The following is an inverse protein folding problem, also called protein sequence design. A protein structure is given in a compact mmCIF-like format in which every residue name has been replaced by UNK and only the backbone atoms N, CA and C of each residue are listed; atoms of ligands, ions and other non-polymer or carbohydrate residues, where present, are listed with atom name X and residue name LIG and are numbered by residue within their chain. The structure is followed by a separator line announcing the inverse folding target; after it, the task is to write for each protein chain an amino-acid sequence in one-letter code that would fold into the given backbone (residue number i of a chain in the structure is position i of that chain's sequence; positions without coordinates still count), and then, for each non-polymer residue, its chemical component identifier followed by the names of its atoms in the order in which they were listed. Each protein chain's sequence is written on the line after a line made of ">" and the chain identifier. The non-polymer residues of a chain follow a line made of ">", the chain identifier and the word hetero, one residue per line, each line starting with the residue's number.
data_IF_566522075405
#
_entry.id   IF_566522075405
#
_cell.length_a   1.000
_cell.length_b   1.000
_cell.length_c   1.000
_cell.angle_alpha   90.00
_cell.angle_beta   90.00
_cell.angle_gamma   90.00
#
_symmetry.space_group_name_H-M   'P 1'
#
loop_
_entity.id
_entity.type
_entity.pdbx_description
1 polymer ?
#
# COMPACT_ATOMS: atom_id res chain seq x y z
N UNK A 1 -7.02 -14.12 -17.95
CA UNK A 1 -5.77 -14.36 -17.48
C UNK A 1 -4.22 -13.98 -18.68
N UNK A 2 -4.33 -12.85 -18.62
CA UNK A 2 -2.96 -13.05 -19.90
C UNK A 2 -1.90 -13.46 -19.59
N UNK A 3 -1.22 -14.39 -20.26
CA UNK A 3 -0.13 -14.90 -20.04
C UNK A 3 1.27 -14.02 -20.48
N UNK A 4 1.74 -13.23 -18.82
CA UNK A 4 2.48 -12.26 -18.71
C UNK A 4 4.24 -13.66 -20.04
N UNK A 5 4.70 -12.48 -20.65
CA UNK A 5 6.30 -13.00 -21.49
C UNK A 5 6.91 -13.39 -19.99
N UNK A 6 7.71 -14.19 -19.97
CA UNK A 6 9.31 -14.32 -19.12
C UNK A 6 10.08 -12.88 -19.20
N UNK A 7 9.78 -12.72 -20.54
CA UNK A 7 11.06 -11.39 -20.80
C UNK A 7 10.29 -10.12 -20.07
N UNK A 8 8.64 -10.13 -20.50
CA UNK A 8 8.33 -8.57 -19.93
C UNK A 8 8.54 -8.35 -18.36
N UNK A 9 8.19 -9.87 -17.75
CA UNK A 9 8.35 -10.12 -16.18
C UNK A 9 9.58 -9.62 -15.72
N UNK A 10 10.97 -10.00 -16.55
CA UNK A 10 12.47 -10.16 -15.98
C UNK A 10 12.69 -8.27 -16.65
N UNK A 11 12.25 -8.06 -17.40
CA UNK A 11 12.42 -6.14 -17.43
C UNK A 11 11.67 -5.58 -17.05
N UNK A 12 10.50 -5.72 -16.12
CA UNK A 12 9.73 -5.18 -15.02
C UNK A 12 10.67 -5.08 -13.77
N UNK A 13 11.00 -6.53 -13.19
CA UNK A 13 11.93 -6.51 -12.26
C UNK A 13 13.38 -6.09 -11.96
N UNK A 14 13.95 -5.99 -13.41
CA UNK A 14 15.25 -5.42 -13.43
C UNK A 14 14.76 -4.01 -13.14
N UNK A 15 13.73 -3.19 -13.97
CA UNK A 15 13.60 -1.49 -13.70
C UNK A 15 13.10 -1.27 -12.35
N UNK A 16 12.55 -2.28 -12.14
CA UNK A 16 11.76 -1.92 -10.43
C UNK A 16 13.15 -1.86 -9.56
N UNK A 17 14.16 -2.82 -9.45
CA UNK A 17 15.31 -2.76 -8.80
C UNK A 17 16.42 -1.61 -9.20
N UNK A 18 16.68 -1.42 -10.28
CA UNK A 18 17.20 -0.54 -11.35
C UNK A 18 16.68 1.15 -10.14
N UNK A 19 15.41 1.51 -10.38
CA UNK A 19 14.82 2.34 -9.96
C UNK A 19 14.91 2.58 -8.23
N UNK A 20 14.96 1.53 -7.86
CA UNK A 20 15.11 1.06 -6.24
C UNK A 20 16.64 1.51 -5.67
N UNK A 21 17.38 1.17 -6.34
CA UNK A 21 18.77 1.21 -5.93
C UNK A 21 19.16 2.99 -6.15
N UNK A 22 18.89 3.47 -7.26
CA UNK A 22 19.57 4.63 -7.78
C UNK A 22 18.33 5.82 -6.51
N UNK A 23 17.24 5.19 -6.13
CA UNK A 23 16.64 6.37 -5.45
C UNK A 23 17.39 5.93 -4.06
N UNK A 24 17.67 5.20 -3.51
CA UNK A 24 18.25 4.67 -2.01
C UNK A 24 19.68 5.44 -2.26
N UNK A 25 20.43 5.25 -3.87
CA UNK A 25 21.66 6.02 -3.34
C UNK A 25 21.65 7.17 -3.28
N UNK A 26 20.98 7.81 -4.12
CA UNK A 26 20.64 9.97 -4.32
C UNK A 26 20.17 10.32 -3.07
N UNK A 27 18.99 9.69 -1.92
CA UNK A 27 18.73 9.48 -0.85
C UNK A 27 20.14 9.61 0.02
N UNK A 28 20.26 8.67 0.31
CA UNK A 28 21.58 8.62 1.07
C UNK A 28 22.66 9.75 0.72
N UNK A 29 23.29 10.18 -0.49
CA UNK A 29 24.06 10.94 -0.90
C UNK A 29 23.44 12.42 0.03
N UNK A 30 22.03 12.38 -0.28
CA UNK A 30 21.36 13.60 -0.22
C UNK A 30 21.48 13.56 1.65
N UNK A 31 21.35 12.59 2.09
CA UNK A 31 21.10 12.60 4.01
C UNK A 31 22.69 13.13 4.42
N UNK A 32 24.03 13.08 3.32
CA UNK A 32 25.03 13.61 3.81
C UNK A 32 25.57 14.72 3.24
N UNK A 33 25.17 15.36 2.78
CA UNK A 33 25.45 16.35 1.75
C UNK A 33 24.28 17.49 2.58
N UNK A 34 23.11 17.21 2.70
CA UNK A 34 21.98 18.12 3.39
C UNK A 34 22.56 18.87 4.27
N UNK A 35 23.18 19.95 3.92
CA UNK A 35 23.52 20.69 5.05
C UNK A 35 22.18 21.45 5.86
N UNK A 36 22.19 21.87 7.18
CA UNK A 36 20.87 22.80 7.42
C UNK A 36 21.02 24.08 6.66
N UNK A 37 19.69 24.14 6.01
CA UNK A 37 19.93 25.25 5.26
C UNK A 37 19.26 26.77 6.30
N UNK A 38 20.05 27.74 6.35
CA UNK A 38 19.92 28.70 7.69
C UNK A 38 18.56 29.02 6.85
N UNK A 39 17.87 29.61 6.41
CA UNK A 39 16.68 30.01 5.72
C UNK A 39 15.45 28.79 5.63
N UNK A 40 14.73 28.67 6.32
CA UNK A 40 13.37 27.70 6.11
C UNK A 40 12.23 28.08 7.40
N UNK A 41 10.84 28.36 6.33
CA UNK A 41 10.18 28.62 7.37
C UNK A 41 10.00 27.49 8.54
N UNK A 42 9.86 26.45 8.24
CA UNK A 42 9.59 25.37 8.66
C UNK A 42 10.28 24.30 7.96
N UNK A 43 10.70 23.23 9.06
CA UNK A 43 11.86 22.04 8.56
C UNK A 43 11.23 20.95 9.73
N UNK A 44 11.06 19.34 8.79
CA UNK A 44 10.94 18.35 9.71
C UNK A 44 11.90 17.82 10.10
N UNK A 45 11.16 16.99 11.66
CA UNK A 45 12.52 16.82 12.45
C UNK A 45 13.42 15.76 12.00
N UNK A 46 14.72 16.47 11.98
CA UNK A 46 16.05 14.85 11.11
C UNK A 46 15.79 13.84 11.28
N UNK A 47 15.44 13.39 12.69
CA UNK A 47 15.49 11.57 12.92
C UNK A 47 14.34 11.34 12.45
N UNK A 48 13.30 12.23 12.83
CA UNK A 48 11.61 11.62 12.23
C UNK A 48 11.61 11.21 10.78
N UNK A 49 12.40 12.47 10.33
CA UNK A 49 12.09 12.16 8.92
C UNK A 49 13.30 10.83 8.03
N UNK A 50 14.39 11.22 8.66
CA UNK A 50 15.40 10.04 8.45
C UNK A 50 14.67 8.08 9.25
N UNK A 51 14.22 8.69 10.50
CA UNK A 51 13.60 6.70 10.51
C UNK A 51 12.47 6.92 9.37
N UNK A 52 11.08 7.92 8.88
CA UNK A 52 10.67 6.85 8.19
C UNK A 52 10.93 6.54 6.50
N UNK A 53 12.06 7.08 6.57
CA UNK A 53 13.07 7.01 4.90
C UNK A 53 13.34 5.71 5.17
N UNK A 54 14.28 5.19 6.05
CA UNK A 54 14.50 3.74 6.70
C UNK A 54 13.45 3.01 6.54
N UNK A 55 12.30 3.27 7.16
CA UNK A 55 11.32 2.29 7.11
C UNK A 55 10.46 1.99 5.61
N UNK A 56 10.41 2.95 5.31
CA UNK A 56 9.59 3.06 3.81
C UNK A 56 11.18 2.67 2.97
N UNK A 57 11.94 2.68 2.73
CA UNK A 57 13.01 1.68 2.26
C UNK A 57 13.49 0.19 2.25
N UNK A 58 12.95 0.02 3.76
CA UNK A 58 12.82 -1.21 4.36
C UNK A 58 11.73 -1.55 3.79
N UNK A 59 9.98 -1.42 3.68
CA UNK A 59 9.00 -1.63 3.33
C UNK A 59 9.27 -2.00 1.62
N UNK A 60 9.82 -1.10 1.01
CA UNK A 60 10.04 -1.27 -0.85
C UNK A 60 11.07 -2.50 -0.66
N UNK A 61 12.17 -2.51 -0.26
CA UNK A 61 13.24 -3.87 -0.41
C UNK A 61 12.69 -5.12 -0.08
N UNK A 62 11.49 -5.10 0.99
CA UNK A 62 11.05 -6.47 1.48
C UNK A 62 9.96 -6.79 0.36
N UNK A 63 8.80 -5.94 -0.18
CA UNK A 63 8.24 -5.61 -1.32
C UNK A 63 8.81 -6.38 -2.57
N UNK A 64 10.03 -5.86 -3.05
CA UNK A 64 10.85 -6.24 -4.17
C UNK A 64 11.59 -7.39 -3.87
N UNK A 65 12.28 -8.18 -2.82
CA UNK A 65 12.08 -9.76 -2.19
C UNK A 65 11.26 -10.52 -2.77
N UNK A 66 9.81 -10.37 -2.33
CA UNK A 66 8.99 -11.13 -2.78
C UNK A 66 8.77 -11.00 -4.14
N UNK A 67 8.45 -9.64 -5.30
CA UNK A 67 8.50 -9.58 -6.42
C UNK A 67 9.38 -10.80 -6.91
N UNK A 68 10.62 -10.84 -6.45
CA UNK A 68 11.61 -12.01 -6.78
C UNK A 68 11.28 -13.46 -6.61
N UNK A 69 11.18 -13.37 -5.51
CA UNK A 69 10.97 -14.89 -4.61
C UNK A 69 10.02 -15.96 -5.19
N UNK A 70 9.23 -15.75 -6.09
CA UNK A 70 7.85 -16.32 -6.54
C UNK A 70 8.28 -16.94 -8.23
N UNK A 71 9.56 -16.64 -8.73
CA UNK A 71 9.97 -17.35 -9.44
C UNK A 71 11.08 -19.09 -9.44
N UNK A 72 11.28 -18.70 -7.89
CA UNK A 72 12.08 -20.15 -7.39
C UNK A 72 10.92 -21.61 -7.61
N UNK A 73 10.08 -21.58 -6.74
CA UNK A 73 9.25 -22.41 -6.46
C UNK A 73 8.59 -23.54 -7.70
N UNK A 74 8.96 -23.03 -8.56
CA UNK A 74 8.47 -23.56 -9.85
C UNK A 74 9.41 -24.18 -10.85
N UNK A 75 10.65 -24.35 -10.15
CA UNK A 75 11.98 -24.53 -11.13
C UNK A 75 12.37 -26.38 -10.65
N UNK A 76 11.47 -26.67 -9.44
CA UNK A 76 11.39 -27.98 -9.13
C UNK A 76 11.25 -28.80 -10.57
N UNK A 77 11.69 -29.90 -11.14
CA UNK A 77 11.28 -30.75 -12.46
C UNK A 77 10.79 -31.50 -11.50
N UNK A 78 9.33 -32.09 -11.64
CA UNK A 78 8.83 -32.95 -10.99
C UNK A 78 9.71 -34.32 -11.57
N UNK A 79 10.87 -34.64 -11.18
CA UNK A 79 11.35 -35.90 -11.25
C UNK A 79 10.90 -36.55 -10.78
N UNK A 80 9.93 -37.51 -12.13
CA UNK A 80 9.72 -38.93 -12.16
C UNK A 80 9.65 -39.59 -10.68
N UNK A 81 8.75 -39.75 -10.06
CA UNK A 81 8.61 -41.48 -8.91
C UNK A 81 7.98 -42.42 -10.50
N UNK A 82 8.69 -42.25 -11.64
CA UNK A 82 8.96 -43.60 -11.72
C UNK A 82 9.34 -44.88 -10.86
N UNK A 83 8.23 -45.10 -9.93
CA UNK A 83 8.45 -46.49 -9.21
C UNK A 83 8.54 -47.49 -10.67
N UNK A 84 9.53 -47.69 -10.99
CA UNK A 84 9.67 -49.11 -11.64
C UNK A 84 9.58 -49.60 -10.56
N UNK A 85 9.17 -51.18 -10.61
CA UNK A 85 9.00 -51.91 -10.02
C UNK A 85 8.95 -52.02 -8.73
N UNK A 86 7.36 -52.83 -8.15
CA UNK A 86 7.52 -54.15 -7.62
C UNK A 86 6.45 -55.05 -8.16
N UNK A 87 6.26 -56.17 -9.56
CA UNK A 87 5.70 -57.11 -9.95
C UNK A 87 5.67 -58.03 -8.48
N UNK A 88 4.75 -58.35 -7.89
CA UNK A 88 3.72 -59.49 -7.51
C UNK A 88 2.74 -59.39 -7.27
N UNK A 89 1.39 -60.03 -7.55
CA UNK A 89 0.40 -61.14 -7.31
C UNK A 89 -0.59 -60.92 -7.30
N UNK A 90 -1.66 -61.80 -7.56
CA UNK A 90 -2.74 -62.44 -8.73
C UNK A 90 -4.13 -62.45 -7.93
N UNK A 91 -5.20 -62.13 -8.20
CA UNK A 91 -6.54 -62.15 -7.86
C UNK A 91 -6.95 -60.94 -7.00
N UNK A 92 -8.50 -59.89 -6.90
CA UNK A 92 -9.18 -60.63 -7.59
C UNK A 92 -10.41 -59.64 -8.46
N UNK A 93 -11.26 -60.00 -9.18
CA UNK A 93 -12.04 -59.20 -9.81
C UNK A 93 -13.16 -58.23 -8.85
N UNK A 94 -12.95 -56.62 -9.40
CA UNK A 94 -13.25 -56.09 -8.73
C UNK A 94 -13.28 -54.54 -9.47
N UNK A 95 -14.75 -54.67 -10.40
CA UNK A 95 -14.85 -53.63 -11.54
C UNK A 95 -15.33 -52.76 -10.03
N UNK A 96 -14.62 -51.57 -9.65
CA UNK A 96 -15.03 -50.32 -8.86
C UNK A 96 -14.31 -49.17 -10.55
N UNK A 97 -15.46 -48.68 -10.85
CA UNK A 97 -15.11 -47.29 -11.73
C UNK A 97 -13.94 -46.70 -11.42
N UNK A 98 -13.03 -46.33 -12.14
CA UNK A 98 -12.04 -45.19 -11.59
C UNK A 98 -12.49 -43.63 -11.67
N UNK A 99 -12.30 -43.62 -10.15
CA UNK A 99 -12.88 -42.21 -9.80
C UNK A 99 -11.78 -41.24 -10.17
N UNK A 100 -12.40 -40.27 -11.65
CA UNK A 100 -11.90 -39.39 -11.95
C UNK A 100 -10.71 -38.47 -11.20
N UNK A 101 -8.99 -38.67 -11.62
CA UNK A 101 -7.91 -38.48 -10.76
C UNK A 101 -8.03 -37.17 -10.82
N UNK A 102 -8.80 -36.50 -9.50
CA UNK A 102 -8.60 -35.04 -9.36
C UNK A 102 -7.26 -34.02 -10.38
N UNK A 103 -7.94 -33.39 -11.28
CA UNK A 103 -7.25 -32.65 -12.49
C UNK A 103 -6.29 -32.01 -11.21
N UNK A 104 -4.68 -32.57 -11.53
CA UNK A 104 -3.38 -31.59 -11.71
C UNK A 104 -3.83 -30.41 -11.57
N UNK A 105 -3.63 -29.92 -10.34
CA UNK A 105 -3.33 -27.82 -10.02
C UNK A 105 -2.82 -27.75 -11.13
N UNK A 106 -2.75 -27.27 -12.09
CA UNK A 106 -2.10 -26.44 -12.65
C UNK A 106 -1.17 -25.20 -12.30
N UNK A 107 0.22 -25.75 -11.81
CA UNK A 107 0.56 -24.79 -10.58
C UNK A 107 0.80 -23.26 -11.54
N UNK A 108 0.30 -22.48 -11.75
CA UNK A 108 0.27 -21.54 -12.77
C UNK A 108 1.52 -20.18 -11.90
N UNK A 109 2.40 -19.87 -12.10
CA UNK A 109 2.88 -18.55 -11.73
C UNK A 109 2.14 -17.98 -11.79
N UNK A 110 1.41 -17.61 -10.46
CA UNK A 110 0.21 -16.52 -10.80
C UNK A 110 1.05 -15.44 -10.07
N UNK A 111 1.92 -14.71 -10.27
CA UNK A 111 2.34 -13.61 -9.45
C UNK A 111 0.92 -13.07 -9.33
N UNK A 112 1.03 -12.42 -7.85
CA UNK A 112 -0.48 -11.47 -7.51
C UNK A 112 -0.64 -10.27 -8.69
N UNK A 113 -1.62 -10.83 -8.95
CA UNK A 113 -1.85 -9.39 -10.29
C UNK A 113 -1.81 -7.97 -9.88
N UNK A 114 -2.44 -8.16 -8.16
CA UNK A 114 -2.38 -6.83 -7.72
C UNK A 114 -0.56 -6.25 -7.80
N UNK A 115 0.18 -6.91 -7.18
CA UNK A 115 1.70 -6.65 -7.23
C UNK A 115 2.04 -6.55 -8.51
N UNK A 116 1.66 -7.46 -9.63
CA UNK A 116 2.35 -7.08 -11.04
C UNK A 116 1.76 -5.25 -11.93
N UNK A 117 0.11 -5.32 -11.22
CA UNK A 117 -0.24 -3.73 -11.68
C UNK A 117 0.71 -2.70 -10.88
N UNK A 118 0.60 -2.74 -9.90
CA UNK A 118 1.63 -1.78 -8.95
C UNK A 118 3.00 -1.74 -9.36
N UNK A 119 3.79 -2.44 -10.40
CA UNK A 119 5.17 -1.97 -10.51
C UNK A 119 5.38 -0.66 -11.13
N UNK A 120 4.79 -0.23 -12.21
CA UNK A 120 4.46 0.82 -12.60
C UNK A 120 4.97 2.47 -11.95
N UNK A 121 3.63 1.90 -10.41
CA UNK A 121 3.76 2.82 -9.73
C UNK A 121 4.55 2.82 -9.09
N UNK A 122 5.47 1.86 -8.67
CA UNK A 122 6.71 1.29 -8.02
C UNK A 122 7.75 2.56 -8.64
N UNK A 123 8.23 1.65 -9.91
CA UNK A 123 9.26 2.22 -10.59
C UNK A 123 9.22 4.09 -10.69
N UNK A 124 7.69 4.89 -11.63
CA UNK A 124 7.61 6.21 -11.92
C UNK A 124 7.80 6.79 -10.32
N UNK A 125 7.41 6.37 -9.14
CA UNK A 125 7.46 6.68 -7.71
C UNK A 125 9.06 6.74 -7.57
N UNK A 126 10.20 5.67 -7.60
CA UNK A 126 11.52 6.44 -7.18
C UNK A 126 11.56 6.68 -8.56
N UNK A 127 11.44 6.86 -9.16
CA UNK A 127 11.87 8.01 -10.61
C UNK A 127 11.70 9.53 -10.15
N UNK A 128 10.45 9.75 -9.13
CA UNK A 128 10.29 10.84 -9.42
C UNK A 128 11.05 11.69 -7.86
N UNK A 129 11.09 10.61 -6.85
CA UNK A 129 11.95 10.69 -5.49
C UNK A 129 13.72 11.29 -6.25
N UNK A 130 13.90 10.05 -6.98
CA UNK A 130 15.44 10.11 -7.59
C UNK A 130 15.06 11.92 -7.99
N UNK A 131 13.83 12.10 -9.07
CA UNK A 131 14.49 13.53 -9.66
C UNK A 131 14.05 14.76 -8.56
N UNK A 132 13.59 14.36 -7.44
CA UNK A 132 13.36 15.52 -6.38
C UNK A 132 14.72 15.37 -5.56
N UNK A 133 15.50 14.60 -5.33
CA UNK A 133 16.76 14.86 -5.12
C UNK A 133 17.65 15.00 -5.92
N UNK A 134 17.68 15.31 -7.18
CA UNK A 134 19.18 15.64 -8.10
C UNK A 134 18.46 17.22 -8.21
N UNK A 135 17.36 17.35 -7.96
CA UNK A 135 17.17 19.10 -8.13
C UNK A 135 17.15 19.82 -6.82
N UNK A 136 16.89 19.03 -5.72
CA UNK A 136 16.91 19.48 -4.27
C UNK A 136 18.58 20.10 -4.14
N UNK A 137 19.28 19.06 -4.65
CA UNK A 137 20.83 19.20 -4.48
C UNK A 137 21.10 20.68 -5.57
N UNK A 138 20.49 20.33 -6.08
CA UNK A 138 20.51 22.08 -7.40
C UNK A 138 20.06 23.26 -7.05
N UNK A 139 19.37 23.39 -5.74
CA UNK A 139 18.77 24.11 -5.34
C UNK A 139 17.71 24.69 -6.29
N UNK A 140 17.01 23.78 -6.77
CA UNK A 140 15.66 23.53 -7.83
C UNK A 140 14.41 23.77 -7.53
N UNK A 141 13.97 24.10 -6.18
CA UNK A 141 12.84 23.52 -5.18
C UNK A 141 11.23 23.82 -6.44
N UNK A 142 11.34 24.72 -7.46
CA UNK A 142 10.23 24.44 -7.91
C UNK A 142 9.88 23.29 -8.81
N UNK A 143 10.96 22.65 -9.13
CA UNK A 143 11.29 21.35 -9.79
C UNK A 143 11.18 20.07 -8.48
N UNK A 144 11.18 20.24 -7.42
CA UNK A 144 10.96 19.22 -6.70
C UNK A 144 9.42 19.22 -6.59
N UNK A 145 8.93 20.66 -6.17
CA UNK A 145 7.45 20.42 -5.93
C UNK A 145 6.64 19.59 -6.75
N UNK A 146 7.33 20.11 -8.19
CA UNK A 146 6.35 19.27 -9.34
C UNK A 146 6.79 18.15 -9.33
N UNK A 147 7.83 17.74 -9.42
CA UNK A 147 8.05 16.01 -9.10
C UNK A 147 7.05 15.41 -7.96
N UNK A 148 7.35 15.98 -6.79
CA UNK A 148 6.64 15.04 -5.58
C UNK A 148 4.83 15.21 -5.95
N UNK A 149 4.23 16.45 -6.70
CA UNK A 149 3.24 16.26 -7.00
C UNK A 149 2.66 14.93 -7.93
N UNK A 150 3.59 14.99 -8.68
CA UNK A 150 3.34 13.95 -9.98
C UNK A 150 4.10 12.50 -9.09
N UNK A 151 4.34 12.26 -8.64
CA UNK A 151 4.88 11.21 -7.30
C UNK A 151 3.12 11.05 -6.53
N UNK A 152 2.58 11.89 -5.93
CA UNK A 152 1.78 11.42 -5.43
C UNK A 152 0.58 11.41 -5.68
N UNK A 153 0.32 12.24 -7.35
CA UNK A 153 -0.89 11.53 -8.06
C UNK A 153 -0.88 10.07 -8.73
N UNK A 154 0.37 9.54 -8.20
CA UNK A 154 0.57 8.12 -9.18
C UNK A 154 -0.10 7.06 -7.66
N UNK A 155 1.12 7.53 -6.68
CA UNK A 155 0.04 6.54 -5.49
C UNK A 155 -0.73 7.00 -5.18
N UNK A 156 -1.51 7.59 -5.30
CA UNK A 156 -2.97 8.23 -5.18
C UNK A 156 -3.84 7.29 -6.05
N UNK A 157 -2.96 7.55 -7.58
CA UNK A 157 -4.11 6.41 -8.35
C UNK A 157 -3.52 5.34 -8.33
N UNK A 158 -2.81 4.67 -7.90
CA UNK A 158 -2.28 2.99 -7.51
C UNK A 158 -3.22 2.68 -6.55
N UNK A 159 -3.58 3.68 -5.39
CA UNK A 159 -4.38 2.87 -4.03
C UNK A 159 -5.61 2.80 -4.71
N UNK A 160 -5.90 4.02 -5.21
CA UNK A 160 -7.89 3.68 -5.89
C UNK A 160 -7.51 2.69 -6.85
N UNK A 161 -6.53 2.14 -7.85
CA UNK A 161 -6.80 1.25 -8.84
C UNK A 161 -6.84 -0.19 -8.07
N UNK A 162 -6.17 -0.22 -6.39
CA UNK A 162 -5.85 -1.29 -5.97
C UNK A 162 -7.25 -1.27 -4.73
N UNK A 163 -7.77 -0.59 -4.81
CA UNK A 163 -8.91 -0.65 -4.02
C UNK A 163 -10.61 -0.79 -4.60
N UNK A 164 -10.63 -1.42 -5.96
CA UNK A 164 -11.32 -1.71 -6.64
C UNK A 164 -12.12 -2.80 -6.35
N UNK A 165 -13.07 -3.32 -6.27
CA UNK A 165 -13.74 -4.32 -5.84
C UNK A 165 -13.84 -5.92 -6.50
N UNK A 166 -13.46 -5.52 -7.75
CA UNK A 166 -13.02 -6.94 -8.20
C UNK A 166 -11.81 -7.19 -8.19
N UNK A 167 -10.55 -6.58 -7.46
CA UNK A 167 -9.67 -7.51 -6.93
C UNK A 167 -9.15 -7.75 -5.25
N UNK A 168 -10.35 -7.93 -4.59
CA UNK A 168 -10.65 -8.94 -3.48
C UNK A 168 -10.45 -10.18 -3.71
N UNK A 169 -10.83 -10.88 -4.50
CA UNK A 169 -10.60 -12.00 -3.96
C UNK A 169 -8.90 -12.98 -3.42
N UNK A 170 -8.12 -12.47 -3.85
CA UNK A 170 -6.49 -12.64 -3.59
C UNK A 170 -6.20 -11.86 -2.24
N UNK A 171 -6.89 -11.69 -1.16
CA UNK A 171 -6.55 -10.74 0.22
C UNK A 171 -5.06 -10.37 0.72
N UNK A 172 -4.48 -11.71 0.62
CA UNK A 172 -3.42 -11.33 1.86
C UNK A 172 -2.03 -10.80 1.25
N UNK A 173 -1.77 -11.04 -0.02
CA UNK A 173 -0.98 -10.13 -1.20
C UNK A 173 -0.76 -8.96 -0.90
N UNK A 174 -2.10 -8.71 -1.41
CA UNK A 174 -2.24 -6.85 -1.94
C UNK A 174 -2.03 -6.43 -0.74
N UNK A 175 -2.69 -6.63 0.38
CA UNK A 175 -1.86 -5.86 1.46
C UNK A 175 -1.05 -5.00 1.85
N UNK A 176 0.34 -5.84 1.52
CA UNK A 176 1.62 -5.63 1.26
C UNK A 176 1.62 -4.12 0.45
N UNK A 177 0.76 -4.42 -0.70
CA UNK A 177 1.57 -3.32 -1.96
C UNK A 177 0.44 -2.58 -1.49
N UNK A 178 -0.47 -2.52 -0.93
CA UNK A 178 -1.66 -1.21 -0.80
C UNK A 178 -0.62 -0.28 0.55
N UNK A 179 -0.49 -0.79 1.39
CA UNK A 179 0.57 -0.48 2.95
C UNK A 179 1.33 0.39 2.24
N UNK A 180 2.00 -0.37 1.20
CA UNK A 180 3.69 0.17 0.74
C UNK A 180 3.30 1.74 -0.16
N UNK A 181 1.76 1.67 -1.14
CA UNK A 181 1.71 2.50 -1.92
C UNK A 181 1.12 3.52 -1.16
N UNK A 182 0.42 4.06 0.49
CA UNK A 182 0.15 4.42 1.31
C UNK A 182 1.32 5.10 1.93
N UNK A 183 2.21 4.23 2.45
CA UNK A 183 3.29 4.94 2.97
C UNK A 183 4.39 5.73 1.74
N UNK A 184 4.08 4.93 0.98
CA UNK A 184 5.14 5.77 -0.35
C UNK A 184 4.14 7.33 -0.16
N UNK A 185 2.93 7.08 -0.81
CA UNK A 185 2.30 8.72 -0.71
C UNK A 185 2.44 9.27 0.48
N UNK A 186 2.64 8.99 1.76
CA UNK A 186 2.57 9.65 2.97
C UNK A 186 4.36 10.63 2.61
N UNK A 187 5.39 9.89 2.51
CA UNK A 187 6.52 10.16 2.34
C UNK A 187 6.44 11.45 1.24
N UNK A 188 6.11 10.83 0.25
CA UNK A 188 6.02 11.95 -0.61
C UNK A 188 5.51 13.38 -0.76
N UNK A 189 4.90 13.42 0.65
CA UNK A 189 3.70 14.55 1.24
C UNK A 189 4.64 15.24 1.66
N UNK A 190 5.47 14.84 2.84
CA UNK A 190 6.54 15.11 3.99
C UNK A 190 7.51 15.35 3.21
N UNK A 191 7.73 15.02 1.60
CA UNK A 191 8.89 16.00 0.99
C UNK A 191 8.66 16.98 0.40
N UNK A 192 7.16 17.02 -0.17
CA UNK A 192 6.56 18.39 -0.79
C UNK A 192 6.59 19.70 0.40
N UNK A 193 6.59 19.28 1.25
CA UNK A 193 5.95 19.84 3.02
C UNK A 193 7.39 20.65 3.17
N UNK A 194 8.48 19.70 3.31
CA UNK A 194 9.50 19.92 3.26
C UNK A 194 10.42 21.19 2.17
N UNK A 195 10.20 20.66 0.86
CA UNK A 195 10.47 21.66 -0.22
C UNK A 195 9.36 22.93 0.27
N UNK A 196 8.46 23.22 0.42
CA UNK A 196 7.38 24.04 0.95
C UNK A 196 7.90 25.30 1.65
N UNK A 197 8.50 24.46 2.76
CA UNK A 197 9.53 25.08 3.96
C UNK A 197 10.77 26.24 3.66
N UNK A 198 11.46 25.40 2.34
CA UNK A 198 12.39 26.39 1.37
C UNK A 198 11.64 27.36 0.67
N UNK A 199 10.75 27.38 0.30
CA UNK A 199 10.27 28.36 -0.58
C UNK A 199 9.52 29.26 0.06
N UNK A 200 8.64 29.14 1.51
CA UNK A 200 7.82 30.01 1.87
C UNK A 200 8.83 30.94 2.64
N UNK A 201 10.20 30.92 2.66
CA UNK A 201 11.32 32.00 3.36
C UNK A 201 11.36 33.33 2.98
N UNK A 202 10.48 33.73 1.53
CA UNK A 202 10.37 34.91 1.07
C UNK A 202 9.43 36.05 1.91
N UNK A 203 9.17 35.57 2.97
CA UNK A 203 8.72 36.74 4.11
C UNK A 203 7.20 36.73 3.65
N UNK A 204 6.24 36.23 4.60
CA UNK A 204 5.07 36.90 5.26
C UNK A 204 4.43 35.45 6.15
N UNK A 205 3.89 36.10 7.52
CA UNK A 205 3.21 34.85 8.37
C UNK A 205 2.27 34.06 7.78
N UNK A 206 2.11 33.03 7.88
CA UNK A 206 1.19 32.27 6.86
C UNK A 206 -0.33 32.82 7.01
N UNK A 207 -1.03 33.24 5.94
CA UNK A 207 -2.34 33.81 6.07
C UNK A 207 -3.27 32.79 6.65
N UNK A 208 -4.51 33.62 6.56
CA UNK A 208 -5.69 32.62 6.88
C UNK A 208 -5.74 31.48 5.90
N UNK A 209 -5.90 31.90 4.51
CA UNK A 209 -6.02 31.07 3.63
C UNK A 209 -5.48 29.82 3.48
N UNK A 210 -3.79 30.60 3.66
CA UNK A 210 -3.17 29.29 3.43
C UNK A 210 -2.80 27.97 4.42
N UNK A 211 -2.99 28.51 5.59
CA UNK A 211 -3.56 27.66 6.28
C UNK A 211 -4.61 26.74 6.89
N UNK A 212 -5.53 27.43 5.87
CA UNK A 212 -7.11 27.06 5.81
C UNK A 212 -6.68 25.72 4.56
N UNK A 213 -5.99 26.04 3.51
CA UNK A 213 -5.75 25.34 1.87
C UNK A 213 -4.92 24.13 2.58
N UNK A 214 -3.91 24.16 3.87
CA UNK A 214 -3.19 23.28 4.18
C UNK A 214 -3.75 22.12 4.59
N UNK A 215 -4.78 22.73 5.44
CA UNK A 215 -5.33 21.79 6.72
C UNK A 215 -6.60 20.95 5.45
N UNK A 216 -7.56 21.97 4.35
CA UNK A 216 -8.00 20.92 3.54
C UNK A 216 -7.40 20.24 3.02
N UNK A 217 -6.27 20.06 2.01
CA UNK A 217 -5.52 18.89 1.54
C UNK A 217 -5.21 18.14 2.13
N UNK A 218 -4.40 18.17 3.95
CA UNK A 218 -4.27 17.14 4.40
C UNK A 218 -5.81 15.96 5.04
N UNK A 219 -6.57 16.80 5.47
CA UNK A 219 -8.35 16.53 5.68
C UNK A 219 -8.70 15.34 4.28
N UNK A 220 -8.87 16.28 3.34
CA UNK A 220 -9.44 15.42 1.54
C UNK A 220 -8.47 14.04 1.69
N UNK A 221 -6.92 14.39 1.64
CA UNK A 221 -5.98 12.82 1.47
C UNK A 221 -6.31 12.05 2.64
N UNK A 222 -6.46 12.31 3.78
CA UNK A 222 -7.13 11.57 4.56
C UNK A 222 -8.58 11.06 4.47
N UNK A 223 -9.17 11.50 4.04
CA UNK A 223 -10.84 10.48 3.62
C UNK A 223 -10.43 10.08 2.35
N UNK A 224 -9.95 10.55 1.29
CA UNK A 224 -9.40 10.14 0.10
C UNK A 224 -8.43 8.16 -0.11
N UNK A 225 -8.09 8.18 1.43
CA UNK A 225 -7.28 7.26 1.66
C UNK A 225 -8.57 6.10 1.35
N UNK A 226 -9.24 5.94 2.04
CA UNK A 226 -10.17 4.62 2.09
C UNK A 226 -10.59 4.53 3.92
N UNK A 227 -11.08 2.79 3.51
CA UNK A 227 -11.44 2.57 5.49
C UNK A 227 -10.01 2.41 6.07
N UNK A 228 -8.76 2.09 5.29
CA UNK A 228 -7.99 1.60 6.75
C UNK A 228 -6.91 2.82 6.23
N UNK A 229 -7.09 3.52 7.99
CA UNK A 229 -6.82 4.48 8.30
C UNK A 229 -4.78 4.50 8.14
N UNK A 230 -4.81 4.09 7.43
CA UNK A 230 -2.90 3.94 7.47
C UNK A 230 -2.10 5.36 6.88
N UNK A 231 -3.16 5.47 5.39
CA UNK A 231 -2.18 6.99 4.71
C UNK A 231 -2.55 8.11 5.96
N UNK A 232 -3.90 8.24 6.82
CA UNK A 232 -3.96 8.98 7.77
C UNK A 232 -3.50 9.40 8.54
N UNK A 233 -2.84 7.76 9.49
CA UNK A 233 -1.71 8.23 10.30
C UNK A 233 0.08 8.50 9.61
N UNK A 234 0.46 7.96 8.43
CA UNK A 234 1.31 8.51 7.71
C UNK A 234 1.13 10.25 7.74
N UNK A 235 0.08 10.68 7.78
CA UNK A 235 -0.09 12.44 7.41
C UNK A 235 -0.05 12.76 9.01
N UNK A 236 -0.50 11.71 10.06
CA UNK A 236 -0.55 11.99 11.06
C UNK A 236 0.98 12.64 11.76
N UNK A 237 1.48 11.22 11.02
CA UNK A 237 3.16 11.02 11.28
C UNK A 237 3.85 12.64 11.06
N UNK A 238 3.72 12.34 9.91
CA UNK A 238 4.28 14.06 9.26
C UNK A 238 4.05 15.10 9.88
N UNK A 239 2.96 15.59 10.17
CA UNK A 239 2.53 16.79 10.77
C UNK A 239 3.46 16.88 12.05
N UNK A 240 3.46 15.38 13.18
CA UNK A 240 4.29 15.34 13.91
C UNK A 240 5.85 15.72 13.54
N UNK A 241 6.38 15.36 12.50
CA UNK A 241 7.49 15.34 12.14
C UNK A 241 7.71 17.06 12.09
N UNK A 242 6.99 17.93 11.22
CA UNK A 242 6.84 19.43 11.50
C UNK A 242 6.98 19.84 12.65
N UNK A 243 5.77 19.62 13.35
CA UNK A 243 5.88 20.07 14.57
C UNK A 243 7.13 20.27 15.51
N UNK A 244 7.74 19.13 15.65
CA UNK A 244 9.17 18.84 16.38
C UNK A 244 9.90 19.33 15.54
N UNK A 245 9.72 19.82 14.41
CA UNK A 245 10.88 20.29 13.61
C UNK A 245 11.09 21.62 13.98
N UNK A 246 12.24 22.04 13.07
CA UNK A 246 12.86 23.74 13.70
C UNK A 246 11.72 24.53 12.34
N UNK A 247 11.22 25.57 13.01
CA UNK A 247 10.22 26.43 12.54
C UNK A 247 11.03 27.57 13.32
N UNK A 248 11.14 28.80 12.38
CA UNK A 248 11.00 30.30 12.24
C UNK A 248 9.94 30.83 13.32
N UNK A 249 8.55 30.55 12.04
CA UNK A 249 7.27 31.09 12.84
C UNK A 249 6.30 30.44 13.42
N UNK A 250 6.20 31.37 14.30
CA UNK A 250 5.42 30.47 15.22
C UNK A 250 3.81 29.96 14.90
N UNK A 251 3.66 30.20 13.75
CA UNK A 251 1.99 30.08 13.67
C UNK A 251 1.63 28.82 12.45
N UNK A 252 3.38 28.49 12.24
CA UNK A 252 3.40 27.01 11.61
C UNK A 252 3.21 25.81 12.29
N UNK A 253 3.86 26.30 13.32
CA UNK A 253 3.58 25.23 14.70
C UNK A 253 2.27 25.12 15.13
N UNK A 254 1.51 26.01 15.57
CA UNK A 254 -0.12 26.55 15.66
C UNK A 254 -0.59 25.63 14.75
N UNK A 255 -0.59 25.85 13.16
CA UNK A 255 -1.48 25.36 12.03
C UNK A 255 -1.13 24.02 12.31
N UNK A 256 0.42 23.28 12.22
CA UNK A 256 0.47 21.41 12.52
C UNK A 256 -0.13 20.68 13.62
N UNK A 257 0.02 21.54 14.45
CA UNK A 257 -0.80 20.97 15.86
C UNK A 257 -2.65 21.03 15.27
N UNK A 258 -3.15 22.00 15.15
CA UNK A 258 -4.36 21.77 14.96
C UNK A 258 -5.01 20.85 13.96
N UNK A 259 -4.14 20.97 12.65
CA UNK A 259 -4.18 19.96 11.57
C UNK A 259 -3.94 18.40 11.80
N UNK A 260 -3.21 18.22 12.81
CA UNK A 260 -2.50 16.85 13.72
C UNK A 260 -3.77 16.58 14.11
N UNK A 261 -4.11 17.40 15.37
CA UNK A 261 -5.40 17.06 16.27
C UNK A 261 -7.07 17.01 15.18
N UNK A 262 -7.10 17.41 14.13
CA UNK A 262 -8.31 17.92 13.50
C UNK A 262 -7.94 15.90 12.33
N UNK A 263 -6.94 15.26 11.82
CA UNK A 263 -6.78 14.65 11.34
C UNK A 263 -6.92 13.12 12.46
N UNK A 264 -6.22 13.02 13.30
CA UNK A 264 -6.70 12.00 14.27
C UNK A 264 -7.78 12.19 14.64
N UNK A 265 -8.71 13.40 15.08
CA UNK A 265 -10.34 12.76 15.01
C UNK A 265 -11.20 12.87 14.26
N UNK A 266 -10.52 12.92 12.81
CA UNK A 266 -11.32 11.98 11.72
C UNK A 266 -10.88 10.94 11.76
N UNK A 267 -9.82 10.21 11.66
CA UNK A 267 -9.68 8.75 11.84
C UNK A 267 -10.23 7.91 13.16
N UNK A 268 -9.99 8.44 14.43
CA UNK A 268 -10.74 7.69 15.05
C UNK A 268 -12.38 7.89 14.97
N UNK A 269 -13.19 8.98 14.68
CA UNK A 269 -14.44 8.97 14.26
C UNK A 269 -14.89 7.71 12.78
N UNK A 270 -13.67 8.07 12.09
CA UNK A 270 -14.28 6.82 10.93
C UNK A 270 -14.12 5.77 11.43
N UNK A 271 -12.84 5.14 11.84
CA UNK A 271 -12.59 4.07 12.84
C UNK A 271 -13.63 3.20 13.55
N UNK A 272 -14.68 4.27 14.15
CA UNK A 272 -15.61 3.85 15.34
C UNK A 272 -16.75 3.69 14.46
N UNK A 273 -16.97 4.55 13.32
CA UNK A 273 -18.15 4.32 12.44
C UNK A 273 -18.04 2.84 11.39
N UNK A 274 -16.88 2.58 11.10
CA UNK A 274 -16.30 1.60 10.38
C UNK A 274 -16.66 0.20 11.34
N UNK A 275 -15.99 0.67 12.38
CA UNK A 275 -16.84 -0.70 14.18
C UNK A 275 -18.04 -0.85 14.27
N UNK A 276 -18.47 0.21 14.40
CA UNK A 276 -20.25 -0.33 14.46
C UNK A 276 -21.00 -0.77 13.17
N UNK A 277 -20.42 -0.07 12.08
CA UNK A 277 -21.52 -0.90 10.61
C UNK A 277 -20.82 -2.41 10.87
N UNK A 278 -19.39 -3.26 10.86
CA UNK A 278 -19.39 -3.99 11.04
C UNK A 278 -20.42 -5.27 11.96
N UNK A 279 -20.37 -4.39 13.47
CA UNK A 279 -21.03 -5.30 14.62
C UNK A 279 -22.76 -4.98 14.28
N UNK A 280 -23.24 -4.18 13.60
CA UNK A 280 -24.54 -3.82 12.82
C UNK A 280 -24.59 -5.71 11.64
N UNK A 281 -23.97 -5.72 10.66
CA UNK A 281 -24.00 -6.19 9.23
C UNK A 281 -23.71 -7.97 10.44
N UNK A 282 -23.01 -7.83 10.80
CA UNK A 282 -22.82 -9.29 11.85
C UNK A 282 -23.95 -9.82 12.38
N UNK A 283 -24.52 -8.81 13.45
CA UNK A 283 -26.14 -8.93 14.01
C UNK A 283 -27.33 -9.55 13.11
N UNK A 284 -27.30 -8.71 11.76
CA UNK A 284 -28.16 -8.86 10.59
C UNK A 284 -27.94 -10.25 10.07
N UNK A 285 -26.44 -10.48 10.01
CA UNK A 285 -26.75 -12.13 9.04
C UNK A 285 -26.85 -13.19 10.21
N UNK A 286 -26.37 -13.12 11.63
CA UNK A 286 -27.00 -13.77 12.37
C UNK A 286 -28.42 -14.75 12.27
N UNK A 287 -29.10 -12.92 12.45
CA UNK A 287 -30.79 -13.23 12.33
C UNK A 287 -31.23 -13.91 11.53
N UNK A 288 -30.81 -13.59 9.94
CA UNK A 288 -31.15 -14.53 8.65
C UNK A 288 -30.39 -15.69 8.81
N UNK A 289 -29.41 -16.35 9.20
CA UNK A 289 -28.80 -17.09 9.14
C UNK A 289 -30.12 -18.12 9.93
N UNK A 290 -30.19 -17.47 11.19
CA UNK A 290 -31.08 -18.26 12.48
C UNK A 290 -32.68 -18.06 11.77
N UNK A 291 -33.37 -17.50 11.14
CA UNK A 291 -34.62 -17.30 10.54
C UNK A 291 -35.01 -18.30 8.89
N UNK A 292 -33.52 -18.51 8.50
CA UNK A 292 -33.50 -19.39 7.22
C UNK A 292 -33.28 -20.63 8.00
N UNK A 293 -32.85 -21.02 9.11
CA UNK A 293 -32.81 -22.57 9.49
C UNK A 293 -33.94 -23.04 10.79
N UNK A 294 -34.69 -21.59 10.74
CA UNK A 294 -36.17 -21.87 11.38
C UNK A 294 -37.34 -22.46 10.25
N UNK A 295 -37.30 -21.38 9.17
CA UNK A 295 -37.91 -21.96 7.86
C UNK A 295 -37.75 -23.33 7.01
N UNK A 296 -36.41 -23.73 7.08
CA UNK A 296 -36.53 -24.81 6.84
C UNK A 296 -36.43 -26.51 7.59
N UNK A 297 -36.77 -25.92 9.23
CA UNK A 297 -37.20 -26.78 10.05
C UNK A 297 -39.03 -26.85 9.88
N UNK A 298 -39.28 -25.86 9.87
CA UNK A 298 -41.16 -26.07 9.03
C UNK A 298 -41.34 -26.75 7.72
N UNK A 299 -40.57 -25.87 6.80
CA UNK A 299 -40.88 -27.03 5.53
C UNK A 299 -40.52 -28.51 5.98
N UNK A 300 -39.75 -29.00 6.38
CA UNK A 300 -39.22 -30.56 6.33
C UNK A 300 -40.81 -31.04 7.67
N UNK A 301 -40.71 -30.31 8.33
CA UNK A 301 -42.10 -31.16 9.61
C UNK A 301 -43.41 -31.12 8.51
N UNK A 302 -43.46 -30.09 7.66
CA UNK A 302 -45.02 -30.08 6.47
C UNK A 302 -44.89 -31.30 5.86
N UNK A 303 -43.58 -31.68 5.44
CA UNK A 303 -43.30 -32.45 4.68
C UNK A 303 -43.84 -34.27 4.70
N UNK A 304 -43.29 -34.47 6.21
CA UNK A 304 -43.57 -35.59 7.18
C UNK A 304 -45.36 -35.60 7.27
N UNK A 305 -46.04 -34.39 7.79
CA UNK A 305 -47.44 -34.75 7.70
C UNK A 305 -48.12 -35.41 6.25
N UNK A 306 -47.95 -34.54 5.16
CA UNK A 306 -48.51 -35.36 4.03
C UNK A 306 -48.42 -36.31 3.42
N UNK A 307 -47.32 -37.12 4.11
CA UNK A 307 -46.84 -38.43 3.73
C UNK A 307 -47.94 -39.94 4.49
N UNK A 308 -48.72 -39.31 5.47
CA UNK A 308 -49.69 -40.03 6.48
C UNK A 308 -51.30 -40.25 5.76
#
# INVERSE_FOLDING_TARGET
>A
MSIISKRKLLFARTLAFSSFATNITLQGVLLWTDSPHSYVAYAPHPYLFILFLIGQSTFQALWLTRLFAEDEDQQQPSTKVLSEDEKNDKSLDQKTDPLPAPPAKACTTEIDAAQWAYVPAFIMGNISLTAWCYWWMKEQYNWCQISMFFNTFIQIYAICAQSSPSNQSNQSNSQMTELLAKTSNGLAILYNWKTWGVIDVSHITPTFSDRLQAGVFFLLLTVASGPEPTLGLCLVYDLVAMILGHHEIEEWYATFMYMAAGITLVIIVDQWQNRRNIQVGSATAKRQSKQDFEDRAESNTSASESDH
#
